data_IF_265202236369
#
_entry.id   IF_265202236369
#
_cell.length_a   1.000
_cell.length_b   1.000
_cell.length_c   1.000
_cell.angle_alpha   90.00
_cell.angle_beta   90.00
_cell.angle_gamma   90.00
#
_symmetry.space_group_name_H-M   'P 1'
#
loop_
_entity.id
_entity.type
_entity.pdbx_description
1 polymer ?
#
# COMPACT_ATOMS: atom_id res chain seq x y z
N UNK A 1 26.04 -32.84 19.86
CA UNK A 1 24.96 -31.96 19.52
C UNK A 1 24.54 -31.81 18.15
N UNK A 2 23.80 -31.83 17.32
CA UNK A 2 23.69 -31.85 15.99
C UNK A 2 22.95 -29.96 15.99
N UNK A 3 24.04 -29.35 15.19
CA UNK A 3 23.43 -28.23 14.65
C UNK A 3 22.09 -28.25 13.75
N UNK A 4 21.13 -27.75 14.59
CA UNK A 4 19.81 -27.44 14.03
C UNK A 4 19.84 -26.28 13.25
N UNK A 5 20.01 -26.60 12.11
CA UNK A 5 20.18 -25.62 10.69
C UNK A 5 19.12 -25.44 10.08
N UNK A 6 18.43 -24.19 11.30
CA UNK A 6 17.12 -23.85 10.77
C UNK A 6 16.85 -23.00 9.61
N UNK A 7 15.94 -22.76 8.25
CA UNK A 7 15.82 -22.22 7.32
C UNK A 7 14.82 -21.06 7.26
N UNK A 8 15.19 -19.98 7.30
CA UNK A 8 14.39 -18.55 7.24
C UNK A 8 13.70 -18.54 5.79
N UNK A 9 12.55 -18.21 5.52
CA UNK A 9 11.77 -18.28 4.15
C UNK A 9 11.32 -17.02 4.27
N UNK A 10 11.57 -15.55 3.37
CA UNK A 10 10.12 -14.74 3.44
C UNK A 10 9.79 -14.96 1.56
N UNK A 11 8.84 -15.28 1.94
CA UNK A 11 7.91 -15.16 0.26
C UNK A 11 7.12 -13.50 0.22
N UNK A 12 7.15 -13.12 -0.45
CA UNK A 12 6.17 -11.88 -0.28
C UNK A 12 6.14 -11.59 -1.94
N UNK A 13 4.56 -10.14 -1.65
CA UNK A 13 4.41 -9.46 -3.01
C UNK A 13 4.32 -8.17 -2.48
N UNK A 14 4.47 -7.18 -3.12
CA UNK A 14 4.52 -6.17 -2.79
C UNK A 14 3.95 -5.05 -3.92
N UNK A 15 4.07 -3.58 -3.98
CA UNK A 15 3.63 -2.57 -4.70
C UNK A 15 4.87 -2.43 -6.06
N UNK A 16 5.53 -3.02 -6.02
CA UNK A 16 6.83 -3.16 -6.83
C UNK A 16 6.89 -3.69 -7.67
N UNK A 17 5.96 -5.38 -7.51
CA UNK A 17 5.74 -6.28 -8.19
C UNK A 17 4.25 -6.10 -9.33
N UNK A 18 3.35 -5.73 -8.09
CA UNK A 18 2.04 -5.38 -8.48
C UNK A 18 1.23 -4.48 -8.45
N UNK A 19 0.54 -3.90 -9.04
CA UNK A 19 -0.07 -2.36 -9.15
C UNK A 19 -1.10 -2.75 -7.75
N UNK A 20 -1.08 -1.77 -6.93
CA UNK A 20 -1.46 -1.48 -5.68
C UNK A 20 -3.18 -2.14 -5.61
N UNK A 21 -3.64 -1.35 -6.42
CA UNK A 21 -5.06 -1.86 -6.58
C UNK A 21 -5.55 -3.52 -6.47
N UNK A 22 -4.41 -4.54 -7.22
CA UNK A 22 -4.45 -5.14 -7.27
C UNK A 22 -3.87 -6.31 -6.26
N UNK A 23 -3.19 -5.87 -5.65
CA UNK A 23 -2.38 -6.31 -3.97
C UNK A 23 -3.82 -7.07 -3.21
N UNK A 24 -4.76 -6.13 -3.33
CA UNK A 24 -5.91 -6.72 -2.57
C UNK A 24 -6.35 -7.99 -2.57
N UNK A 25 -5.64 -8.33 -3.96
CA UNK A 25 -6.45 -10.29 -4.21
C UNK A 25 -5.31 -10.82 -3.99
N UNK A 26 -4.14 -10.24 -3.04
CA UNK A 26 -3.31 -11.42 -2.68
C UNK A 26 -3.25 -11.59 -1.23
N UNK A 27 -4.34 -10.95 -0.84
CA UNK A 27 -3.86 -10.57 0.63
C UNK A 27 -5.40 -11.57 1.18
N UNK A 28 -4.72 -12.27 2.19
CA UNK A 28 -5.89 -13.05 3.31
C UNK A 28 -6.68 -12.22 4.21
N UNK A 29 -8.21 -12.47 3.81
CA UNK A 29 -9.38 -12.70 4.58
C UNK A 29 -8.92 -12.29 6.00
N UNK A 30 -8.16 -13.69 6.65
CA UNK A 30 -7.74 -13.68 8.42
C UNK A 30 -6.30 -13.75 7.75
N UNK A 31 -5.51 -13.10 8.33
CA UNK A 31 -4.40 -13.05 8.72
C UNK A 31 -4.02 -14.41 9.55
N UNK A 32 -4.50 -14.51 11.37
CA UNK A 32 -4.32 -15.42 12.13
C UNK A 32 -5.09 -16.98 11.66
N UNK A 33 -5.99 -17.06 10.57
CA UNK A 33 -6.31 -18.04 9.68
C UNK A 33 -4.95 -18.89 8.89
N UNK A 34 -4.51 -17.79 8.10
CA UNK A 34 -3.71 -17.67 7.39
C UNK A 34 -2.29 -18.21 7.88
N UNK A 35 -2.19 -17.80 9.27
CA UNK A 35 -0.84 -17.82 9.91
C UNK A 35 -0.99 -19.59 10.46
N UNK A 36 -2.58 -20.02 10.98
CA UNK A 36 -2.30 -21.47 11.18
C UNK A 36 -2.30 -22.16 10.00
N UNK A 37 -2.74 -21.90 8.58
CA UNK A 37 -2.69 -22.86 7.13
C UNK A 37 -1.31 -23.04 7.41
N UNK A 38 -0.26 -21.99 7.15
CA UNK A 38 0.79 -22.15 6.70
C UNK A 38 2.12 -22.98 7.59
N UNK A 39 1.23 -23.06 8.94
CA UNK A 39 2.29 -23.53 10.00
C UNK A 39 1.63 -24.96 10.27
N UNK A 40 0.82 -25.37 9.37
CA UNK A 40 0.08 -26.72 9.45
C UNK A 40 1.03 -27.20 8.19
N UNK A 41 1.72 -26.49 7.66
CA UNK A 41 2.65 -27.59 6.13
C UNK A 41 3.90 -28.15 6.77
N UNK A 42 3.75 -29.19 6.33
CA UNK A 42 5.00 -30.06 7.15
C UNK A 42 6.12 -29.52 6.93
N UNK A 43 6.95 -29.49 7.78
CA UNK A 43 7.95 -28.77 7.81
C UNK A 43 7.83 -27.35 8.32
N UNK A 44 7.41 -26.46 8.44
CA UNK A 44 7.02 -25.44 8.98
C UNK A 44 7.09 -25.10 10.38
N UNK A 45 7.79 -24.67 10.89
CA UNK A 45 7.90 -24.59 12.63
C UNK A 45 7.06 -23.49 13.34
N UNK A 46 7.47 -22.36 12.63
CA UNK A 46 7.27 -20.92 12.53
C UNK A 46 6.56 -20.08 11.77
N UNK A 47 6.13 -19.15 11.85
CA UNK A 47 5.13 -18.41 10.78
C UNK A 47 4.61 -16.98 11.29
N UNK A 48 5.55 -15.63 10.38
CA UNK A 48 4.46 -14.69 11.07
C UNK A 48 4.00 -13.90 9.31
N UNK A 49 3.29 -12.97 9.37
CA UNK A 49 2.65 -12.30 8.41
C UNK A 49 2.64 -11.27 8.48
N UNK A 50 3.53 -10.05 7.32
CA UNK A 50 2.93 -8.44 7.44
C UNK A 50 2.18 -8.48 6.57
N UNK A 51 1.21 -7.65 6.65
CA UNK A 51 -0.34 -7.45 5.43
C UNK A 51 -0.23 -6.52 5.78
N UNK A 52 -0.11 -5.34 4.36
CA UNK A 52 -0.72 -4.22 4.48
C UNK A 52 -1.43 -3.36 3.03
N UNK A 53 -1.61 -2.37 2.91
CA UNK A 53 -2.45 -1.89 1.90
C UNK A 53 -1.07 -2.04 0.41
N UNK A 54 0.52 -1.63 0.98
CA UNK A 54 1.44 -2.32 -0.05
C UNK A 54 1.73 -3.29 -0.26
N UNK A 55 1.48 -4.21 0.44
CA UNK A 55 3.00 -5.23 0.73
C UNK A 55 2.11 -6.93 1.60
N UNK A 56 2.20 -8.26 1.22
CA UNK A 56 1.91 -9.17 1.20
C UNK A 56 3.36 -9.59 1.70
N UNK A 57 3.45 -10.18 3.32
CA UNK A 57 5.18 -10.96 3.40
C UNK A 57 4.58 -12.05 4.37
N UNK A 58 5.12 -12.80 3.64
CA UNK A 58 4.83 -14.46 4.79
C UNK A 58 6.74 -15.23 4.72
N UNK A 59 6.96 -14.51 6.62
CA UNK A 59 8.06 -15.60 6.96
C UNK A 59 7.77 -16.66 8.12
N UNK A 60 8.32 -17.47 7.02
CA UNK A 60 8.85 -18.66 7.96
C UNK A 60 9.89 -19.30 8.14
N UNK A 61 9.73 -20.31 9.09
CA UNK A 61 10.50 -21.21 9.81
C UNK A 61 10.77 -22.78 8.99
N UNK A 62 11.34 -23.10 8.92
CA UNK A 62 11.58 -24.45 8.15
C UNK A 62 12.69 -25.60 9.49
N UNK A 63 11.87 -26.12 10.36
CA UNK A 63 12.63 -27.62 10.44
C UNK A 63 13.00 -28.56 9.66
N UNK A 64 13.98 -28.33 8.89
CA UNK A 64 14.02 -29.70 8.13
C UNK A 64 14.97 -30.16 9.02
N UNK A 65 15.30 -31.49 9.10
CA UNK A 65 16.21 -32.45 10.02
C UNK A 65 17.62 -32.83 9.30
N UNK A 66 18.28 -31.99 9.89
CA UNK A 66 19.64 -32.51 9.04
C UNK A 66 20.16 -34.05 8.94
N UNK A 67 19.46 -34.42 8.26
CA UNK A 67 20.03 -35.97 7.35
C UNK A 67 21.19 -34.82 6.90
N UNK A 68 22.57 -35.20 6.76
CA UNK A 68 23.31 -34.83 5.45
C UNK A 68 22.92 -36.72 4.51
N UNK A 69 22.20 -36.23 3.95
CA UNK A 69 22.28 -37.72 3.08
C UNK A 69 23.29 -37.00 1.56
N UNK A 70 23.83 -37.47 1.55
CA UNK A 70 24.53 -37.81 0.00
C UNK A 70 24.48 -37.20 -1.16
N UNK A 71 23.20 -37.59 -1.51
CA UNK A 71 22.17 -37.45 -2.38
C UNK A 71 21.21 -36.34 -2.56
N UNK A 72 21.33 -35.38 -2.36
CA UNK A 72 20.63 -33.86 -2.83
C UNK A 72 19.37 -33.91 -2.14
N UNK A 73 18.77 -35.07 -1.13
CA UNK A 73 17.16 -34.93 -0.73
C UNK A 73 17.39 -33.61 0.36
N UNK A 74 18.17 -32.80 0.71
CA UNK A 74 17.88 -31.72 1.33
C UNK A 74 17.27 -30.16 0.46
N UNK A 75 18.02 -30.59 -0.85
CA UNK A 75 17.45 -29.13 -1.75
C UNK A 75 15.63 -29.62 -2.69
N UNK A 76 15.59 -30.91 -2.07
CA UNK A 76 14.11 -31.19 -2.66
C UNK A 76 12.89 -30.86 -1.72
N UNK A 77 13.92 -31.41 -0.07
CA UNK A 77 12.88 -30.63 1.08
C UNK A 77 12.45 -29.20 0.91
N UNK A 78 13.59 -28.50 0.73
CA UNK A 78 13.16 -27.13 0.70
C UNK A 78 12.91 -26.23 -0.52
N UNK A 79 12.46 -27.39 -1.60
CA UNK A 79 11.87 -26.99 -2.70
C UNK A 79 10.42 -27.11 -2.64
N UNK A 80 10.19 -28.18 -2.03
CA UNK A 80 8.99 -28.60 -1.31
C UNK A 80 8.27 -27.90 -0.62
N UNK A 81 8.83 -27.53 0.39
CA UNK A 81 8.41 -26.57 1.39
C UNK A 81 7.37 -25.03 0.57
N UNK A 82 8.48 -24.44 0.24
CA UNK A 82 8.35 -23.39 -1.30
C UNK A 82 7.26 -23.38 -1.71
N UNK A 83 7.00 -24.97 -2.79
CA UNK A 83 5.86 -24.87 -3.30
C UNK A 83 4.43 -25.24 -2.80
N UNK A 84 4.52 -25.96 -1.47
CA UNK A 84 3.09 -25.82 -0.83
C UNK A 84 2.95 -24.27 -0.05
N UNK A 85 3.78 -23.19 0.12
CA UNK A 85 3.93 -22.28 0.61
C UNK A 85 2.75 -21.47 -0.43
N UNK A 86 3.60 -21.78 -1.55
CA UNK A 86 2.55 -20.85 -3.39
C UNK A 86 1.50 -21.41 -3.28
N UNK A 87 1.16 -22.81 -3.24
CA UNK A 87 -0.09 -23.30 -2.98
C UNK A 87 -1.16 -23.04 -1.89
N UNK A 88 -0.72 -22.77 -0.77
CA UNK A 88 -1.31 -22.59 0.45
C UNK A 88 -1.84 -21.10 -0.28
N UNK A 89 -1.22 -19.89 -0.53
CA UNK A 89 -1.18 -19.08 -0.51
C UNK A 89 -2.41 -18.75 -1.69
N UNK A 90 -1.96 -19.20 -3.09
CA UNK A 90 -3.22 -19.15 -3.90
C UNK A 90 -4.53 -19.63 -3.72
N UNK A 91 -4.39 -20.96 -2.37
CA UNK A 91 -5.85 -21.18 -1.98
C UNK A 91 -6.57 -20.29 -0.95
N UNK A 92 -5.53 -19.46 -0.06
CA UNK A 92 -6.02 -18.56 0.77
C UNK A 92 -6.49 -17.13 0.37
N UNK A 93 -5.95 -16.78 -1.25
CA UNK A 93 -6.17 -15.23 -1.48
C UNK A 93 -7.09 -15.39 -2.76
N UNK A 94 -7.77 -13.72 -2.79
CA UNK A 94 -8.87 -13.97 -3.42
C UNK A 94 -8.07 -13.74 -5.12
N UNK A 95 -7.15 -14.69 -5.79
CA UNK A 95 -6.78 -14.69 -7.22
C UNK A 95 -7.61 -14.80 -8.11
N UNK A 96 -7.18 -13.51 -9.07
CA UNK A 96 -8.20 -13.94 -10.51
C UNK A 96 -6.96 -15.40 -11.38
N UNK A 97 -7.32 -15.66 -12.57
CA UNK A 97 -6.83 -16.68 -13.24
C UNK A 97 -5.25 -16.03 -14.03
N UNK A 98 -5.61 -14.87 -14.07
CA UNK A 98 -4.01 -13.68 -14.73
C UNK A 98 -3.18 -13.83 -13.42
N UNK A 99 -4.02 -13.52 -12.41
CA UNK A 99 -2.93 -13.79 -10.62
C UNK A 99 -2.19 -14.63 -10.57
N UNK A 100 -2.87 -15.81 -10.79
CA UNK A 100 -2.51 -17.19 -10.60
C UNK A 100 -1.36 -17.89 -11.56
N UNK A 101 -1.96 -17.71 -12.78
CA UNK A 101 -0.77 -17.63 -14.06
C UNK A 101 0.57 -17.12 -13.86
N UNK A 102 0.23 -15.76 -13.26
CA UNK A 102 2.00 -14.94 -13.31
C UNK A 102 2.56 -15.02 -11.74
N UNK A 103 1.87 -15.84 -11.15
CA UNK A 103 2.16 -15.95 -9.35
C UNK A 103 3.82 -16.44 -9.47
N UNK A 104 4.58 -16.92 -10.15
CA UNK A 104 5.83 -17.36 -9.90
C UNK A 104 6.67 -16.31 -9.74
N UNK A 105 6.10 -15.29 -11.20
CA UNK A 105 6.48 -14.55 -11.02
C UNK A 105 6.60 -13.04 -10.62
N UNK A 106 5.16 -13.07 -10.15
CA UNK A 106 4.81 -11.84 -9.18
C UNK A 106 5.97 -12.00 -7.99
N UNK A 107 5.68 -13.45 -7.47
CA UNK A 107 6.39 -13.59 -6.16
C UNK A 107 8.05 -13.67 -5.94
N UNK A 108 8.22 -12.27 -4.73
CA UNK A 108 9.72 -12.39 -4.66
C UNK A 108 9.79 -13.79 -3.45
N UNK A 109 10.82 -14.32 -3.75
CA UNK A 109 11.32 -15.40 -2.38
C UNK A 109 12.99 -14.82 -1.91
N UNK A 110 12.79 -14.76 -0.23
CA UNK A 110 14.18 -14.25 0.09
C UNK A 110 14.68 -15.13 0.91
N UNK A 111 15.85 -15.94 1.35
CA UNK A 111 16.14 -17.30 2.34
C UNK A 111 17.67 -16.47 2.71
N UNK A 112 17.92 -16.90 3.97
CA UNK A 112 18.97 -16.65 4.95
C UNK A 112 19.07 -15.06 5.09
N UNK A 113 20.67 -14.80 4.99
CA UNK A 113 21.18 -13.56 5.28
C UNK A 113 20.53 -12.75 4.59
N UNK A 114 19.68 -12.55 3.15
CA UNK A 114 18.46 -11.63 2.59
C UNK A 114 17.21 -11.75 3.52
N UNK A 115 16.91 -12.33 4.18
CA UNK A 115 15.87 -12.21 4.68
C UNK A 115 15.89 -11.08 5.99
N UNK A 116 17.53 -10.85 6.60
CA UNK A 116 17.48 -10.19 7.23
C UNK A 116 17.60 -8.70 6.73
N UNK A 117 18.40 -8.82 5.91
CA UNK A 117 18.82 -7.14 4.81
C UNK A 117 17.43 -6.99 4.72
N UNK A 118 16.57 -7.89 3.93
CA UNK A 118 15.37 -6.94 3.33
C UNK A 118 14.11 -6.70 4.83
N UNK A 119 14.62 -7.34 5.47
CA UNK A 119 13.42 -7.16 6.95
C UNK A 119 13.72 -6.01 7.45
N UNK A 120 15.19 -5.58 7.70
CA UNK A 120 16.22 -4.37 7.93
C UNK A 120 15.24 -3.34 7.58
N UNK A 121 15.50 -3.21 5.71
CA UNK A 121 15.34 -2.47 4.79
C UNK A 121 13.98 -1.28 5.00
N UNK A 122 13.14 -2.97 5.22
CA UNK A 122 11.81 -2.30 5.60
C UNK A 122 11.01 -1.61 6.73
N UNK A 123 11.90 -2.18 7.82
CA UNK A 123 11.77 -1.28 9.20
C UNK A 123 12.43 0.11 9.28
N UNK A 124 13.00 0.16 8.52
CA UNK A 124 14.35 1.38 8.51
C UNK A 124 13.08 2.39 7.31
N UNK A 125 12.06 1.74 6.78
CA UNK A 125 11.08 2.33 5.30
C UNK A 125 12.07 2.72 4.27
N UNK A 126 13.12 2.16 4.16
CA UNK A 126 13.66 2.07 2.88
C UNK A 126 12.65 1.28 1.40
N UNK A 127 11.88 0.43 1.36
CA UNK A 127 11.40 -0.19 0.65
C UNK A 127 9.59 0.26 0.98
N UNK A 128 9.43 1.53 1.69
CA UNK A 128 7.95 1.74 1.95
C UNK A 128 7.80 2.78 0.21
N UNK A 129 6.59 2.54 -0.16
CA UNK A 129 6.06 3.56 -0.74
C UNK A 129 6.12 5.48 -0.66
N UNK A 130 6.47 5.25 0.46
CA UNK A 130 6.82 6.87 0.82
C UNK A 130 8.13 6.35 1.47
N UNK A 131 8.99 6.47 1.29
CA UNK A 131 10.58 6.42 1.80
C UNK A 131 10.63 6.90 3.33
N UNK A 132 10.99 6.41 4.25
CA UNK A 132 10.85 6.91 5.63
C UNK A 132 9.57 6.74 6.59
N UNK A 133 8.77 6.27 6.33
CA UNK A 133 7.26 6.19 6.77
C UNK A 133 7.39 5.21 7.92
N UNK A 134 7.12 6.01 9.52
CA UNK A 134 7.10 5.06 10.57
C UNK A 134 6.09 4.55 10.77
N UNK A 135 4.86 4.46 9.91
CA UNK A 135 3.73 3.14 10.43
C UNK A 135 4.27 1.80 9.80
N UNK A 136 5.06 1.81 8.89
CA UNK A 136 5.53 -0.07 8.75
C UNK A 136 6.32 -0.09 9.76
N UNK A 137 7.13 0.52 10.94
CA UNK A 137 7.89 -0.23 11.77
C UNK A 137 6.86 -0.60 13.00
N UNK A 138 5.64 -0.11 12.68
CA UNK A 138 4.37 -0.22 13.89
C UNK A 138 4.01 -1.59 13.49
N UNK A 139 3.59 -1.63 11.84
CA UNK A 139 2.92 -2.82 11.62
C UNK A 139 3.73 -3.96 11.66
N UNK A 140 5.41 -3.80 11.86
CA UNK A 140 6.51 -4.72 12.34
C UNK A 140 5.77 -5.72 13.57
N UNK A 141 5.72 -4.51 13.91
CA UNK A 141 5.66 -4.80 15.74
C UNK A 141 4.13 -5.06 16.17
N UNK A 142 3.27 -5.07 15.38
CA UNK A 142 2.17 -5.14 15.51
C UNK A 142 1.77 -7.00 14.84
N UNK A 143 2.39 -6.92 13.85
CA UNK A 143 2.38 -8.32 13.29
C UNK A 143 3.23 -9.41 14.26
N UNK A 144 4.15 -9.19 14.98
CA UNK A 144 4.89 -9.78 15.96
C UNK A 144 4.09 -10.48 16.81
N UNK A 145 3.53 -9.11 17.54
CA UNK A 145 2.68 -9.27 17.97
C UNK A 145 1.45 -10.29 18.04
N UNK A 146 0.95 -10.07 17.24
CA UNK A 146 -0.27 -10.61 16.88
C UNK A 146 0.11 -12.15 16.78
N UNK A 147 0.89 -12.60 15.89
CA UNK A 147 1.70 -13.63 15.89
C UNK A 147 1.98 -14.87 17.31
N UNK A 148 2.53 -14.09 18.35
CA UNK A 148 3.02 -14.78 19.68
C UNK A 148 1.59 -14.69 20.21
N UNK A 149 0.51 -13.66 20.27
CA UNK A 149 -1.14 -13.88 20.86
C UNK A 149 -0.91 -15.21 20.53
N UNK A 150 -1.01 -15.51 18.61
CA UNK A 150 -2.14 -16.91 18.90
C UNK A 150 -0.96 -17.99 18.78
N UNK A 151 0.33 -17.79 19.06
CA UNK A 151 1.47 -19.21 19.45
C UNK A 151 2.15 -19.56 18.15
N UNK A 152 2.21 -18.54 17.06
CA UNK A 152 2.33 -19.21 15.47
C UNK A 152 3.87 -18.68 15.17
N UNK A 153 4.20 -17.41 15.78
CA UNK A 153 5.55 -17.56 16.03
C UNK A 153 6.46 -18.03 17.10
N UNK A 154 7.75 -18.46 17.24
CA UNK A 154 8.42 -19.19 17.28
C UNK A 154 10.00 -18.52 18.30
N UNK A 155 10.96 -19.02 18.85
CA UNK A 155 12.23 -18.98 19.30
C UNK A 155 12.87 -17.76 18.22
N UNK A 156 13.14 -18.21 17.10
CA UNK A 156 13.72 -17.85 15.78
C UNK A 156 13.25 -16.43 15.46
N UNK A 157 11.92 -16.52 14.75
CA UNK A 157 11.18 -15.27 14.43
C UNK A 157 11.34 -14.20 15.31
N UNK A 158 10.77 -14.40 16.50
CA UNK A 158 10.62 -13.97 17.34
C UNK A 158 12.23 -12.79 17.96
N UNK A 159 13.11 -13.78 18.06
CA UNK A 159 14.74 -13.03 18.40
C UNK A 159 15.28 -12.51 17.01
N UNK A 160 14.70 -12.76 15.61
CA UNK A 160 15.07 -11.73 14.70
C UNK A 160 14.15 -10.61 14.44
N UNK A 161 12.86 -11.04 14.65
CA UNK A 161 12.37 -9.57 14.74
C UNK A 161 12.41 -8.59 15.51
N UNK A 162 12.61 -8.76 17.02
CA UNK A 162 12.75 -8.01 18.15
C UNK A 162 14.68 -7.42 17.67
N UNK A 163 15.56 -7.79 16.91
CA UNK A 163 16.36 -7.51 17.10
C UNK A 163 16.54 -6.24 15.99
N UNK A 164 15.36 -6.60 14.60
CA UNK A 164 15.53 -6.03 13.78
C UNK A 164 14.55 -4.44 14.06
N UNK A 165 13.63 -4.50 14.79
CA UNK A 165 12.88 -3.69 15.50
C UNK A 165 13.78 -2.57 16.26
N UNK A 166 14.73 -3.26 17.00
CA UNK A 166 15.68 -2.49 17.77
C UNK A 166 16.73 -1.39 16.96
N UNK A 167 17.22 -2.49 16.25
CA UNK A 167 18.11 -2.00 14.78
C UNK A 167 17.73 -0.94 14.11
N UNK A 168 16.81 -1.04 13.49
CA UNK A 168 15.95 -0.31 12.80
C UNK A 168 15.02 1.00 13.55
N UNK A 169 15.15 0.76 15.03
CA UNK A 169 15.23 2.23 16.21
C UNK A 169 16.00 2.93 15.86
N UNK A 170 17.26 2.27 16.19
CA UNK A 170 18.42 2.75 16.71
C UNK A 170 18.81 4.06 15.58
N UNK A 171 18.92 2.80 14.12
CA UNK A 171 19.37 3.56 12.66
C UNK A 171 18.38 5.15 12.45
N UNK A 172 16.85 4.69 12.58
CA UNK A 172 16.02 5.67 12.66
C UNK A 172 16.16 6.69 13.52
N UNK A 173 16.55 7.02 15.06
CA UNK A 173 16.89 7.68 15.71
C UNK A 173 18.06 8.35 14.84
N UNK A 174 19.55 7.61 14.71
CA UNK A 174 20.53 8.29 14.13
C UNK A 174 20.96 8.89 13.56
N UNK A 175 19.61 8.51 11.95
CA UNK A 175 20.15 8.95 10.85
C UNK A 175 19.39 9.90 9.76
N UNK A 176 18.09 10.03 11.46
CA UNK A 176 17.06 11.25 11.10
C UNK A 176 15.82 10.43 10.09
N UNK A 177 16.41 9.17 9.65
CA UNK A 177 15.09 8.69 8.98
C UNK A 177 14.26 8.70 9.18
N UNK A 178 12.77 9.23 8.58
CA UNK A 178 11.58 9.33 9.03
C UNK A 178 11.51 10.95 9.67
N UNK A 179 12.53 11.72 10.09
CA UNK A 179 12.27 13.22 10.39
C UNK A 179 12.15 13.95 9.13
N UNK A 180 10.60 14.74 9.13
CA UNK A 180 10.27 15.71 8.12
C UNK A 180 9.88 14.61 6.64
N UNK A 181 9.27 13.22 6.65
CA UNK A 181 8.90 12.74 6.12
C UNK A 181 7.43 13.79 5.38
N UNK A 182 7.58 13.82 4.18
CA UNK A 182 6.85 14.27 3.78
C UNK A 182 5.29 13.55 3.25
N UNK A 183 4.30 13.49 3.81
CA UNK A 183 3.01 12.59 3.65
C UNK A 183 2.77 12.46 1.93
N UNK A 184 2.05 11.51 1.46
CA UNK A 184 1.52 11.72 0.11
C UNK A 184 1.02 12.62 -0.12
N UNK A 185 0.10 13.32 0.57
CA UNK A 185 -0.95 14.53 0.80
C UNK A 185 0.20 15.69 0.74
N UNK A 186 1.42 15.53 1.41
CA UNK A 186 2.39 16.83 1.82
C UNK A 186 3.12 16.97 -0.12
N UNK A 187 3.21 16.08 -0.70
CA UNK A 187 4.29 15.95 -1.59
C UNK A 187 2.95 16.97 -3.17
N UNK A 188 1.79 15.78 -3.08
CA UNK A 188 1.10 15.93 -4.32
C UNK A 188 0.65 17.80 -4.23
N UNK A 189 0.04 18.17 -2.44
CA UNK A 189 -0.28 19.78 -2.23
C UNK A 189 0.92 20.68 -2.91
N UNK A 190 2.15 20.24 -2.54
CA UNK A 190 3.57 20.97 -2.53
C UNK A 190 3.49 20.73 -4.23
N UNK A 191 3.23 19.85 -5.62
CA UNK A 191 3.22 20.20 -6.40
C UNK A 191 2.22 20.56 -7.00
N UNK A 192 1.20 20.83 -6.64
CA UNK A 192 0.23 21.90 -7.05
C UNK A 192 0.63 23.29 -6.72
N UNK A 193 1.08 23.27 -5.29
CA UNK A 193 1.59 25.03 -5.47
C UNK A 193 2.41 25.24 -6.44
N UNK A 194 3.18 24.51 -6.92
CA UNK A 194 4.43 24.91 -7.66
C UNK A 194 3.98 25.19 -8.95
N UNK A 195 3.02 24.66 -9.30
CA UNK A 195 2.23 24.23 -10.73
C UNK A 195 1.18 25.42 -10.90
N UNK A 196 0.16 25.31 -9.96
CA UNK A 196 -0.70 26.60 -10.07
C UNK A 196 -1.19 27.53 -8.98
N UNK A 197 -0.18 27.36 -7.87
CA UNK A 197 0.10 28.41 -6.41
C UNK A 197 -1.19 28.25 -5.64
N UNK A 198 -1.13 27.80 -4.45
CA UNK A 198 -1.90 27.62 -3.82
C UNK A 198 -2.39 28.36 -2.39
N UNK A 199 -3.40 29.59 -2.93
CA UNK A 199 -3.84 30.52 -1.91
C UNK A 199 -5.37 30.64 -1.62
N UNK A 200 -6.02 31.35 -0.63
CA UNK A 200 -7.48 31.43 -0.37
C UNK A 200 -8.40 31.42 -1.34
N UNK A 201 -7.89 32.42 -2.16
CA UNK A 201 -8.83 32.47 -3.33
C UNK A 201 -9.15 31.25 -4.22
N UNK A 202 -8.27 30.42 -4.44
CA UNK A 202 -8.68 29.06 -5.16
C UNK A 202 -9.55 28.11 -4.97
N UNK A 203 -10.71 27.54 -5.12
CA UNK A 203 -11.56 26.54 -5.18
C UNK A 203 -10.67 25.60 -5.54
N UNK A 204 -10.77 24.67 -4.39
CA UNK A 204 -10.50 23.80 -4.46
C UNK A 204 -11.50 22.39 -4.24
N UNK A 205 -11.75 21.28 -5.14
CA UNK A 205 -11.94 19.84 -5.12
C UNK A 205 -11.09 19.23 -4.51
N UNK A 206 -12.08 18.07 -4.03
CA UNK A 206 -10.94 16.45 -3.69
C UNK A 206 -12.52 16.10 -4.05
N UNK A 207 -12.06 14.76 -4.95
CA UNK A 207 -12.50 13.78 -5.19
C UNK A 207 -12.15 12.32 -4.44
N UNK A 208 -12.64 11.79 -3.59
CA UNK A 208 -12.40 10.57 -2.88
C UNK A 208 -12.97 11.00 -1.76
N UNK A 209 -12.64 9.70 -0.71
CA UNK A 209 -13.06 9.70 0.82
C UNK A 209 -12.00 8.74 1.60
N UNK A 210 -11.01 7.88 0.62
CA UNK A 210 -9.94 7.17 1.03
C UNK A 210 -8.96 7.31 1.75
N UNK A 211 -7.91 6.99 1.70
CA UNK A 211 -6.69 7.02 2.96
C UNK A 211 -5.48 7.97 1.87
N UNK A 212 -5.72 8.44 0.48
CA UNK A 212 -5.02 9.52 -0.36
C UNK A 212 -5.83 10.84 -0.06
N UNK A 213 -7.15 10.72 -0.27
CA UNK A 213 -7.77 11.65 -0.33
C UNK A 213 -7.71 12.19 1.54
N UNK A 214 -7.68 11.24 2.27
CA UNK A 214 -8.00 11.89 3.65
C UNK A 214 -5.93 12.41 3.92
N UNK A 215 -5.43 12.00 3.36
CA UNK A 215 -3.92 12.46 3.52
C UNK A 215 -3.66 13.94 2.52
N UNK A 216 -4.56 14.28 1.42
CA UNK A 216 -4.44 15.68 0.81
C UNK A 216 -5.55 16.63 1.93
N UNK A 217 -6.52 15.98 2.33
CA UNK A 217 -7.62 17.09 3.37
C UNK A 217 -6.48 17.33 4.44
N UNK A 218 -6.05 16.74 5.28
CA UNK A 218 -4.82 16.84 6.07
C UNK A 218 -3.82 18.03 5.90
N UNK A 219 -3.28 18.10 4.59
CA UNK A 219 -2.22 18.53 4.26
C UNK A 219 -3.09 20.33 3.84
N UNK A 220 -4.03 20.16 3.59
CA UNK A 220 -5.05 21.37 2.96
C UNK A 220 -5.60 21.99 4.07
N UNK A 221 -5.70 21.52 5.21
CA UNK A 221 -6.03 21.81 6.85
C UNK A 221 -4.75 22.59 7.10
N UNK A 222 -4.15 21.87 7.39
CA UNK A 222 -2.67 22.50 8.05
C UNK A 222 -2.30 23.61 7.43
N UNK A 223 -2.71 23.66 6.24
CA UNK A 223 -2.29 25.31 5.29
C UNK A 223 -3.45 25.99 4.90
N UNK A 224 -4.50 25.75 5.99
CA UNK A 224 -5.68 26.94 6.14
C UNK A 224 -6.28 26.82 5.29
N UNK A 225 -6.44 25.92 3.71
CA UNK A 225 -7.43 26.42 2.40
C UNK A 225 -8.62 25.55 2.29
N UNK A 226 -10.00 25.85 2.35
CA UNK A 226 -10.98 25.72 1.99
C UNK A 226 -10.75 24.69 1.32
N UNK A 227 -11.48 23.65 0.75
CA UNK A 227 -12.23 22.70 0.20
C UNK A 227 -13.31 22.42 0.01
N UNK A 228 -14.18 22.02 -1.15
CA UNK A 228 -14.96 20.66 -1.45
C UNK A 228 -14.68 19.59 -1.46
N UNK A 229 -15.18 18.37 -0.80
CA UNK A 229 -15.36 16.99 -0.99
C UNK A 229 -16.38 16.17 -1.69
N UNK A 230 -16.26 15.27 -2.31
CA UNK A 230 -16.87 14.52 -3.19
C UNK A 230 -16.63 12.92 -3.09
N UNK A 231 -17.73 12.03 -3.09
CA UNK A 231 -17.57 10.76 -3.33
C UNK A 231 -18.52 10.01 -3.74
N UNK A 232 -18.75 8.83 -4.30
CA UNK A 232 -19.75 8.01 -5.02
C UNK A 232 -20.75 7.98 -3.97
N UNK A 233 -21.33 8.53 -2.69
CA UNK A 233 -22.38 8.58 -1.94
C UNK A 233 -22.51 10.22 -1.19
N UNK A 234 -23.14 10.92 -1.01
CA UNK A 234 -23.04 12.36 -0.68
C UNK A 234 -22.71 11.68 1.15
N UNK A 235 -23.37 11.23 1.42
CA UNK A 235 -23.34 10.23 3.23
C UNK A 235 -21.75 10.26 3.21
N UNK A 236 -21.08 9.56 2.54
CA UNK A 236 -19.55 9.41 2.74
C UNK A 236 -18.48 10.68 2.89
N UNK A 237 -19.21 11.30 1.79
CA UNK A 237 -18.86 12.84 1.80
C UNK A 237 -19.00 13.49 3.11
N UNK A 238 -19.96 13.34 3.95
CA UNK A 238 -20.50 13.98 4.74
C UNK A 238 -19.50 13.46 6.06
N UNK A 239 -19.60 12.03 6.11
CA UNK A 239 -18.59 11.39 7.17
C UNK A 239 -17.26 11.98 7.33
N UNK A 240 -16.43 12.13 6.04
CA UNK A 240 -15.55 12.33 5.70
C UNK A 240 -14.93 13.97 6.21
N UNK A 241 -15.96 15.01 6.01
CA UNK A 241 -16.38 16.46 6.21
C UNK A 241 -16.27 16.10 7.89
N UNK A 242 -17.27 15.98 8.46
CA UNK A 242 -17.04 15.83 10.17
C UNK A 242 -15.79 15.35 10.71
N UNK A 243 -14.74 14.16 10.20
CA UNK A 243 -13.30 14.48 10.86
C UNK A 243 -12.19 14.75 9.96
N UNK A 244 -12.27 15.33 8.73
CA UNK A 244 -11.19 15.89 8.07
C UNK A 244 -11.52 17.23 7.21
N UNK A 245 -12.58 17.71 7.29
CA UNK A 245 -13.28 19.28 7.39
C UNK A 245 -13.74 19.22 5.52
N UNK A 246 -13.79 20.24 4.71
CA UNK A 246 -14.43 20.12 3.53
C UNK A 246 -15.88 20.58 3.67
N UNK A 247 -16.27 21.06 2.40
CA UNK A 247 -17.52 21.11 2.31
C UNK A 247 -17.73 20.20 1.30
N UNK A 248 -18.65 19.07 2.02
CA UNK A 248 -19.40 18.09 1.29
C UNK A 248 -20.29 18.40 0.17
N UNK A 249 -20.31 18.33 -0.66
CA UNK A 249 -20.73 18.34 -2.33
C UNK A 249 -21.46 17.02 -3.18
N UNK A 250 -22.68 16.22 -3.82
CA UNK A 250 -22.76 15.24 -4.56
C UNK A 250 -21.77 15.83 -6.26
N UNK A 251 -21.69 14.17 -6.21
CA UNK A 251 -20.82 14.47 -7.59
C UNK A 251 -21.47 15.11 -8.68
N UNK A 252 -23.17 14.85 -8.63
CA UNK A 252 -23.46 15.43 -9.85
C UNK A 252 -23.07 16.98 -10.09
N UNK A 253 -23.41 17.78 -8.68
CA UNK A 253 -23.12 19.21 -8.79
C UNK A 253 -21.95 18.95 -9.16
N UNK A 254 -20.38 18.28 -8.41
CA UNK A 254 -19.42 18.37 -9.62
C UNK A 254 -19.33 18.52 -10.95
N UNK A 255 -19.94 17.59 -11.34
CA UNK A 255 -19.76 17.37 -12.92
C UNK A 255 -20.96 18.91 -13.85
N UNK A 256 -21.89 19.29 -13.16
CA UNK A 256 -22.31 20.37 -13.56
C UNK A 256 -21.76 21.61 -13.17
N UNK A 257 -20.91 21.92 -12.39
CA UNK A 257 -20.03 22.99 -11.89
C UNK A 257 -18.72 23.08 -11.45
N UNK A 258 -17.95 21.86 -12.75
CA UNK A 258 -16.88 21.63 -12.29
C UNK A 258 -15.37 22.97 -13.06
N UNK A 259 -16.40 24.09 -14.19
CA UNK A 259 -15.49 24.76 -14.19
C UNK A 259 -15.68 25.88 -13.28
N UNK A 260 -16.27 25.94 -12.04
CA UNK A 260 -15.86 26.55 -10.84
C UNK A 260 -14.59 26.30 -10.19
N UNK A 261 -13.72 25.01 -10.12
CA UNK A 261 -12.95 24.66 -9.45
C UNK A 261 -11.91 24.95 -10.10
N UNK A 262 -10.53 25.91 -9.45
CA UNK A 262 -9.20 25.97 -10.22
C UNK A 262 -8.16 24.42 -9.71
N UNK A 263 -8.61 23.67 -8.61
CA UNK A 263 -7.53 22.59 -8.66
C UNK A 263 -8.77 21.72 -8.27
N UNK A 264 -8.50 20.55 -8.98
CA UNK A 264 -8.96 18.94 -8.51
C UNK A 264 -8.21 18.40 -8.42
N UNK A 265 -8.41 17.55 -7.04
CA UNK A 265 -7.15 16.47 -6.22
C UNK A 265 -8.55 15.20 -6.69
N UNK A 266 -8.12 14.17 -7.75
CA UNK A 266 -8.97 13.01 -7.40
C UNK A 266 -8.50 12.14 -6.73
N UNK A 267 -8.78 11.62 -5.67
CA UNK A 267 -7.93 10.43 -4.86
C UNK A 267 -9.07 8.91 -4.44
N UNK A 268 -9.72 8.45 -5.75
CA UNK A 268 -10.69 7.37 -5.52
C UNK A 268 -10.37 6.25 -6.35
N UNK A 269 -10.98 5.14 -5.48
CA UNK A 269 -10.95 3.47 -6.35
C UNK A 269 -12.08 3.55 -7.42
N UNK A 270 -12.09 3.21 -8.55
CA UNK A 270 -12.96 2.95 -9.15
C UNK A 270 -12.38 2.19 -10.36
N UNK A 271 -13.29 1.55 -11.21
CA UNK A 271 -12.50 0.86 -12.13
C UNK A 271 -13.10 1.26 -13.79
N UNK A 272 -13.76 2.64 -13.20
CA UNK A 272 -14.23 3.01 -15.26
C UNK A 272 -13.45 4.60 -14.81
N UNK A 273 -13.50 5.14 -15.85
CA UNK A 273 -13.69 6.87 -15.77
C UNK A 273 -14.40 7.45 -15.31
N UNK A 274 -13.94 8.28 -14.25
CA UNK A 274 -15.45 8.94 -13.18
C UNK A 274 -15.88 10.54 -14.05
N UNK A 275 -14.56 11.26 -14.72
CA UNK A 275 -14.29 11.97 -15.33
C UNK A 275 -13.79 12.20 -16.72
N UNK A 276 -14.89 12.25 -17.48
CA UNK A 276 -14.26 12.08 -18.95
C UNK A 276 -14.93 13.06 -19.90
N UNK A 277 -13.81 12.90 -21.18
CA UNK A 277 -14.31 14.85 -21.94
C UNK A 277 -15.64 14.82 -22.57
N UNK A 278 -16.87 13.18 -22.78
CA UNK A 278 -18.15 13.68 -23.22
C UNK A 278 -18.81 14.14 -21.70
N UNK A 279 -18.24 14.21 -20.46
CA UNK A 279 -18.89 14.50 -19.28
C UNK A 279 -18.74 16.19 -18.67
N UNK A 280 -17.69 16.15 -19.07
CA UNK A 280 -17.08 18.23 -18.86
C UNK A 280 -16.83 19.05 -19.94
N UNK A 281 -17.20 18.38 -21.14
CA UNK A 281 -16.79 19.55 -22.80
C UNK A 281 -17.70 20.61 -22.33
N UNK A 282 -19.21 20.78 -22.08
CA UNK A 282 -19.84 21.67 -22.48
C UNK A 282 -19.37 22.25 -21.22
N UNK A 283 -19.64 22.17 -19.61
CA UNK A 283 -19.23 22.84 -18.85
C UNK A 283 -17.58 23.81 -18.62
N UNK A 284 -17.03 23.10 -19.52
CA UNK A 284 -15.27 23.10 -19.64
C UNK A 284 -15.21 24.66 -20.96
N UNK A 285 -15.89 24.01 -21.86
CA UNK A 285 -15.81 25.33 -23.02
C UNK A 285 -15.79 26.37 -22.54
N UNK A 286 -16.50 26.93 -21.77
CA UNK A 286 -17.40 28.55 -21.20
C UNK A 286 -16.34 28.82 -20.19
N UNK A 287 -15.12 27.79 -19.42
CA UNK A 287 -13.88 28.53 -18.67
C UNK A 287 -12.82 29.26 -19.13
N UNK A 288 -13.14 30.62 -18.50
CA UNK A 288 -12.04 31.45 -19.10
C UNK A 288 -10.29 31.10 -18.04
N UNK A 289 -10.40 30.66 -17.10
CA UNK A 289 -9.18 30.24 -16.28
C UNK A 289 -9.19 28.88 -16.47
N UNK A 290 -8.05 28.46 -16.59
CA UNK A 290 -7.56 26.74 -16.15
C UNK A 290 -8.00 26.33 -15.28
N UNK A 291 -8.01 24.85 -15.14
CA UNK A 291 -8.49 23.84 -14.21
C UNK A 291 -7.11 22.84 -14.24
N UNK A 292 -6.41 22.82 -12.46
CA UNK A 292 -5.36 21.77 -12.51
C UNK A 292 -6.17 20.47 -12.19
N UNK A 293 -5.83 19.05 -12.73
CA UNK A 293 -6.03 18.25 -12.18
C UNK A 293 -5.19 16.85 -11.96
N UNK A 294 -4.78 16.59 -11.07
CA UNK A 294 -3.80 15.67 -9.75
C UNK A 294 -4.65 14.77 -9.64
N UNK A 295 -4.33 13.35 -10.51
CA UNK A 295 -4.56 12.29 -10.11
C UNK A 295 -3.97 11.63 -9.20
N UNK A 296 -4.62 10.57 -8.09
CA UNK A 296 -3.92 9.86 -7.04
C UNK A 296 -4.88 8.67 -7.11
N UNK A 297 -5.48 8.40 -8.20
CA UNK A 297 -6.17 7.02 -8.47
C UNK A 297 -5.52 5.92 -9.42
N UNK A 298 -6.14 4.84 -8.40
CA UNK A 298 -5.27 3.62 -9.27
C UNK A 298 -5.74 2.68 -8.82
N UNK A 299 -6.92 2.46 -9.87
CA UNK A 299 -6.63 2.37 -11.68
C UNK A 299 -7.31 3.83 -11.57
N UNK A 300 -6.54 4.31 -13.01
CA UNK A 300 -7.06 5.53 -13.68
C UNK A 300 -8.84 6.03 -13.62
N UNK A 301 -9.06 7.12 -13.07
CA UNK A 301 -10.81 7.70 -12.83
C UNK A 301 -10.83 8.78 -13.96
N UNK A 302 -9.83 9.42 -14.49
CA UNK A 302 -9.78 10.46 -15.16
C UNK A 302 -9.22 10.24 -16.54
N UNK A 303 -10.54 10.24 -17.12
CA UNK A 303 -10.03 10.33 -18.92
C UNK A 303 -8.93 11.14 -19.71
N UNK A 304 -7.73 10.43 -20.39
CA UNK A 304 -6.74 11.38 -20.84
C UNK A 304 -7.35 12.12 -22.18
N UNK A 305 -8.55 12.14 -22.32
CA UNK A 305 -9.01 13.19 -23.54
C UNK A 305 -9.08 14.27 -23.25
N UNK A 306 -9.57 14.08 -21.57
CA UNK A 306 -9.88 15.84 -21.24
C UNK A 306 -8.66 16.88 -21.53
N UNK A 307 -7.96 16.75 -21.62
CA UNK A 307 -6.24 17.19 -22.12
C UNK A 307 -6.63 18.00 -23.04
N UNK A 308 -7.45 17.72 -23.92
CA UNK A 308 -7.64 18.19 -25.07
C UNK A 308 -8.64 19.54 -25.39
N UNK A 309 -9.39 19.51 -23.65
CA UNK A 309 -10.39 20.67 -23.58
C UNK A 309 -9.51 22.03 -23.17
N UNK A 310 -9.60 23.39 -23.62
CA UNK A 310 -9.14 24.50 -23.10
C UNK A 310 -9.11 25.07 -21.79
N UNK A 311 -7.78 24.73 -21.21
CA UNK A 311 -7.79 25.38 -19.70
C UNK A 311 -7.10 24.26 -18.78
N UNK A 312 -7.53 22.72 -19.50
CA UNK A 312 -7.24 21.95 -18.55
C UNK A 312 -5.90 20.90 -18.50
N UNK A 313 -5.17 21.11 -17.05
CA UNK A 313 -4.15 20.05 -17.30
C UNK A 313 -4.34 19.41 -16.23
N UNK A 314 -4.10 18.41 -17.07
CA UNK A 314 -4.03 16.96 -15.67
C UNK A 314 -2.30 16.47 -15.64
N UNK A 315 -2.12 15.88 -14.25
CA UNK A 315 -0.58 15.75 -13.59
C UNK A 315 -1.38 14.18 -12.69
N UNK A 316 -0.54 13.00 -13.03
CA UNK A 316 -0.49 11.88 -12.08
C UNK A 316 0.93 11.97 -11.27
#
# INVERSE_FOLDING_TARGET
>A
MSEINFDIINARVTFKNVPLYALSRFAFKDVAIACETFKKIPGVAECIIIQTASRIEIFTVSNLETGDTPDGRRTEGKALVLNKIKETWKSLSGLEQIDIDHFDQTLEVYKGTDVYLSLLRLACGLDSVVVGKEEILNEIKTSLSNAKNINMSGKILNKLFESIIRIATRIRETTGIGKNVLSLGDIVVKIVDEKAGLDAKKRILLIGTGEPAAMVAKTLNKKGLAFDVTSKTIERSTGFSQILGGKPVTFEEVLAGLDKYDIVFVATTSDYFLITFERIKLVMEEKKKGTLILELSEPRTVDEGITALPGIKACR
#
